data_IF_763407334279
#
_entry.id   IF_763407334279
#
_cell.length_a   1.000
_cell.length_b   1.000
_cell.length_c   1.000
_cell.angle_alpha   90.00
_cell.angle_beta   90.00
_cell.angle_gamma   90.00
#
_symmetry.space_group_name_H-M   'P 1'
#
loop_
_entity.id
_entity.type
_entity.pdbx_description
1 polymer ?
#
# COMPACT_ATOMS: atom_id res chain seq x y z
N UNK A 1 -5.75 7.63 1.97
CA UNK A 1 -6.00 6.51 0.79
C UNK A 1 -6.34 5.12 1.10
N UNK A 2 -6.83 5.17 -0.94
CA UNK A 2 -7.02 3.50 -0.12
C UNK A 2 -9.00 3.25 -0.53
N UNK A 3 -9.72 1.98 0.20
CA UNK A 3 -10.82 1.70 0.17
C UNK A 3 -11.79 2.57 0.98
N UNK A 4 -12.69 3.01 0.76
CA UNK A 4 -14.48 3.53 1.02
C UNK A 4 -14.18 3.38 2.43
N UNK A 5 -14.03 4.54 3.26
CA UNK A 5 -13.98 4.12 4.88
C UNK A 5 -15.27 4.43 5.46
N UNK A 6 -15.17 4.20 7.00
CA UNK A 6 -17.19 4.09 7.25
C UNK A 6 -17.11 2.60 7.78
N UNK A 7 -18.51 2.57 8.32
CA UNK A 7 -19.24 1.33 8.85
C UNK A 7 -19.66 0.35 7.91
N UNK A 8 -19.53 1.30 6.16
CA UNK A 8 -19.68 0.07 5.44
C UNK A 8 -18.65 -0.38 4.35
N UNK A 9 -17.25 0.43 4.85
CA UNK A 9 -16.01 0.42 4.21
C UNK A 9 -15.42 -1.20 4.44
N UNK A 10 -14.55 -1.38 3.44
CA UNK A 10 -14.16 -2.62 3.50
C UNK A 10 -13.45 -2.94 4.59
N UNK A 11 -12.46 -2.34 5.08
CA UNK A 11 -11.38 -2.85 6.29
C UNK A 11 -12.66 -2.91 7.65
N UNK A 12 -13.80 -2.22 7.57
CA UNK A 12 -14.63 -2.27 8.56
C UNK A 12 -15.51 -3.93 8.86
N UNK A 13 -15.72 -4.03 7.37
CA UNK A 13 -16.51 -5.62 7.16
C UNK A 13 -15.01 -6.82 7.12
N UNK A 14 -13.89 -6.31 6.63
CA UNK A 14 -12.64 -7.26 7.28
C UNK A 14 -12.97 -7.60 8.37
N UNK A 15 -12.86 -6.20 9.19
CA UNK A 15 -12.61 -6.59 11.13
C UNK A 15 -13.53 -7.76 11.51
N UNK A 16 -14.77 -7.17 11.34
CA UNK A 16 -15.93 -7.82 11.38
C UNK A 16 -15.94 -9.17 11.07
N UNK A 17 -15.99 -9.15 9.73
CA UNK A 17 -16.74 -10.88 9.45
C UNK A 17 -15.01 -12.11 9.57
N UNK A 18 -14.02 -11.34 9.33
CA UNK A 18 -12.52 -12.21 9.59
C UNK A 18 -12.15 -11.86 10.46
N UNK A 19 -12.75 -11.43 11.63
CA UNK A 19 -11.74 -11.09 13.34
C UNK A 19 -10.79 -11.73 13.75
N UNK A 20 -10.66 -13.04 13.54
CA UNK A 20 -9.94 -14.08 14.33
C UNK A 20 -8.60 -13.72 13.52
N UNK A 21 -8.52 -13.31 12.41
CA UNK A 21 -6.85 -12.62 11.37
C UNK A 21 -6.41 -11.28 11.80
N UNK A 22 -7.29 -10.75 12.85
CA UNK A 22 -7.20 -9.77 13.46
C UNK A 22 -6.93 -8.99 14.88
N UNK A 23 -5.86 -8.51 15.12
CA UNK A 23 -5.69 -8.28 16.19
C UNK A 23 -4.93 -6.79 16.58
N UNK A 24 -5.26 -5.96 17.50
CA UNK A 24 -4.51 -4.31 17.93
C UNK A 24 -3.48 -4.45 18.59
N UNK A 25 -2.70 -4.16 18.79
CA UNK A 25 -1.73 -3.73 19.34
C UNK A 25 -0.96 -2.51 19.60
N UNK A 26 -0.45 -2.36 20.91
CA UNK A 26 0.08 -0.91 20.84
C UNK A 26 1.82 -0.56 20.15
N UNK A 27 2.38 -1.81 20.09
CA UNK A 27 3.48 -1.46 20.06
C UNK A 27 3.86 -2.90 18.44
N UNK A 28 5.08 -2.20 17.12
CA UNK A 28 5.48 -3.40 16.60
C UNK A 28 6.37 -4.51 17.22
N UNK A 29 6.62 -4.60 18.08
CA UNK A 29 7.60 -5.61 18.92
C UNK A 29 6.29 -6.50 19.67
N UNK A 30 5.07 -6.19 19.81
CA UNK A 30 4.25 -7.00 20.28
C UNK A 30 4.02 -7.77 19.59
N UNK A 31 3.81 -7.61 18.26
CA UNK A 31 3.05 -8.54 17.24
C UNK A 31 4.25 -9.58 17.14
N UNK A 32 5.56 -9.65 17.00
CA UNK A 32 6.79 -10.56 17.09
C UNK A 32 6.30 -11.62 17.83
N UNK A 33 6.23 -10.91 19.69
CA UNK A 33 6.09 -11.48 20.67
C UNK A 33 4.84 -12.33 20.32
N UNK A 34 3.86 -12.28 20.24
CA UNK A 34 2.55 -12.60 20.01
C UNK A 34 2.97 -14.23 18.80
N UNK A 35 3.53 -13.76 17.83
CA UNK A 35 4.35 -14.91 16.63
C UNK A 35 5.35 -15.66 16.95
N UNK A 36 6.27 -15.45 18.18
CA UNK A 36 7.35 -15.71 18.41
C UNK A 36 8.22 -16.18 17.99
N UNK A 37 8.90 -14.87 17.27
CA UNK A 37 9.73 -14.48 16.10
C UNK A 37 10.74 -13.92 16.89
N UNK A 38 12.03 -14.00 16.86
CA UNK A 38 13.19 -13.59 17.14
C UNK A 38 13.56 -12.30 16.67
N UNK A 39 13.97 -11.35 16.89
CA UNK A 39 13.76 -9.96 16.02
C UNK A 39 15.49 -9.96 15.21
N UNK A 40 15.96 -10.84 15.19
CA UNK A 40 16.79 -11.30 14.05
C UNK A 40 16.47 -11.64 12.72
N UNK A 41 15.22 -12.49 13.29
CA UNK A 41 14.45 -13.15 11.83
C UNK A 41 12.87 -12.10 11.69
N UNK A 42 12.97 -11.22 12.18
CA UNK A 42 12.07 -9.96 11.47
C UNK A 42 12.36 -9.11 10.63
N UNK A 43 11.61 -8.80 9.82
CA UNK A 43 12.04 -7.29 8.53
C UNK A 43 10.50 -6.24 8.77
N UNK A 44 10.68 -5.27 9.14
CA UNK A 44 10.06 -4.38 8.85
C UNK A 44 9.71 -3.25 7.90
N UNK A 45 8.77 -3.48 6.84
CA UNK A 45 8.89 -2.89 5.86
C UNK A 45 7.55 -1.55 6.09
N UNK A 46 8.41 -0.14 6.08
CA UNK A 46 7.15 0.65 6.42
C UNK A 46 7.44 1.70 5.04
N UNK A 47 6.08 2.54 5.56
CA UNK A 47 5.50 3.34 4.07
C UNK A 47 6.38 4.85 3.81
N UNK A 48 7.44 5.26 3.56
CA UNK A 48 7.82 6.61 3.81
C UNK A 48 7.23 8.05 3.52
N UNK A 49 6.33 7.40 2.43
CA UNK A 49 5.29 8.61 2.23
C UNK A 49 4.58 8.95 3.19
N UNK A 50 3.70 8.01 4.28
CA UNK A 50 2.41 7.58 4.69
C UNK A 50 3.02 8.36 6.14
N UNK A 51 4.58 8.41 6.19
CA UNK A 51 5.67 8.77 7.47
C UNK A 51 5.62 10.16 7.47
N UNK A 52 5.96 10.55 6.58
CA UNK A 52 6.26 11.75 6.19
C UNK A 52 4.65 12.50 6.12
N UNK A 53 3.60 12.26 5.59
CA UNK A 53 2.17 12.91 5.97
C UNK A 53 1.89 12.76 7.09
N UNK A 54 2.43 12.01 7.79
CA UNK A 54 1.55 11.97 9.21
C UNK A 54 2.38 13.10 9.87
N UNK A 55 3.51 13.82 9.79
CA UNK A 55 3.86 15.19 10.60
C UNK A 55 2.78 15.64 11.38
N UNK A 56 2.74 16.09 12.87
CA UNK A 56 1.99 16.69 13.00
C UNK A 56 2.12 18.73 12.52
N UNK A 57 0.97 18.73 12.17
CA UNK A 57 0.72 20.44 12.02
C UNK A 57 1.64 21.59 12.35
N UNK A 58 2.04 21.37 14.12
CA UNK A 58 2.98 22.04 15.07
C UNK A 58 4.38 21.80 14.59
N UNK A 59 4.55 20.90 14.02
CA UNK A 59 6.41 20.34 13.28
C UNK A 59 6.60 20.87 12.34
N UNK A 60 7.13 22.07 12.25
CA UNK A 60 7.69 23.16 10.95
C UNK A 60 9.51 23.45 11.13
N UNK A 61 10.24 22.72 11.85
CA UNK A 61 11.18 22.74 11.77
C UNK A 61 11.80 21.27 11.36
N UNK A 62 13.41 21.55 10.56
CA UNK A 62 13.75 20.21 10.02
C UNK A 62 14.19 19.37 10.61
N UNK A 63 14.83 19.80 11.74
CA UNK A 63 15.50 19.02 13.28
C UNK A 63 13.65 18.71 14.29
N UNK A 64 12.67 18.60 14.07
CA UNK A 64 11.72 18.74 14.40
C UNK A 64 11.41 17.36 13.74
N UNK A 65 11.68 17.63 12.12
CA UNK A 65 11.06 16.34 11.48
C UNK A 65 11.54 14.76 11.74
N UNK A 66 13.03 15.45 11.57
CA UNK A 66 14.32 14.35 12.02
C UNK A 66 14.01 13.89 13.40
N UNK A 67 13.77 14.36 14.64
CA UNK A 67 13.63 13.70 15.91
C UNK A 67 12.10 13.11 15.89
N UNK A 68 11.10 12.72 15.50
CA UNK A 68 9.82 12.67 15.30
C UNK A 68 9.83 11.20 14.77
N UNK A 69 10.38 11.52 13.49
CA UNK A 69 11.01 10.30 12.45
C UNK A 69 11.77 9.28 13.10
N UNK A 70 12.63 9.32 13.99
CA UNK A 70 13.41 8.91 14.73
C UNK A 70 12.87 8.45 15.54
N UNK A 71 12.20 8.92 16.49
CA UNK A 71 11.54 7.96 17.35
C UNK A 71 10.33 7.01 16.79
N UNK A 72 9.84 7.58 15.57
CA UNK A 72 8.91 6.43 14.93
C UNK A 72 9.50 5.24 14.25
N UNK A 73 10.87 5.35 14.11
CA UNK A 73 11.84 4.52 13.08
C UNK A 73 12.65 3.21 14.33
N UNK A 74 12.93 4.53 15.70
CA UNK A 74 13.17 3.12 16.69
C UNK A 74 12.23 2.44 17.32
N UNK A 75 10.85 2.63 16.87
CA UNK A 75 10.25 1.52 17.25
C UNK A 75 10.07 -0.03 16.78
N UNK A 76 10.23 0.63 15.40
CA UNK A 76 10.73 -0.59 13.89
C UNK A 76 11.78 -1.16 14.40
N UNK A 77 12.91 -0.50 14.30
CA UNK A 77 13.87 -0.74 15.04
C UNK A 77 14.04 -2.05 16.32
N UNK A 78 13.85 -1.73 16.98
CA UNK A 78 13.02 -2.83 18.41
C UNK A 78 12.63 -3.68 18.23
N UNK A 79 11.59 -3.84 16.84
CA UNK A 79 10.74 -4.81 16.68
C UNK A 79 11.19 -5.92 15.81
N UNK A 80 12.07 -5.12 14.51
CA UNK A 80 12.99 -6.13 13.76
C UNK A 80 14.56 -5.89 13.55
N UNK A 81 15.54 -6.87 13.01
CA UNK A 81 16.74 -6.47 12.78
C UNK A 81 16.73 -5.86 11.65
N UNK A 82 15.80 -6.06 10.36
CA UNK A 82 16.20 -5.15 9.24
C UNK A 82 14.92 -4.20 9.15
N UNK A 83 14.93 -3.09 9.00
CA UNK A 83 14.24 -1.72 8.69
C UNK A 83 14.19 -1.35 7.37
N UNK A 84 13.06 -1.39 6.51
CA UNK A 84 13.69 -0.84 5.03
C UNK A 84 11.85 0.08 5.11
N UNK A 85 12.40 1.41 4.98
CA UNK A 85 11.24 2.33 4.65
C UNK A 85 11.53 3.16 3.02
N UNK A 86 9.88 2.32 2.22
CA UNK A 86 9.78 2.73 0.79
C UNK A 86 9.03 3.82 0.53
N UNK A 87 9.94 4.53 -0.91
CA UNK A 87 9.78 5.67 -0.67
C UNK A 87 8.74 5.90 -2.36
N UNK A 88 8.16 6.47 -2.87
CA UNK A 88 7.13 6.77 -4.04
C UNK A 88 8.82 7.18 -4.97
N UNK A 89 8.43 6.82 -6.10
CA UNK A 89 9.26 7.06 -7.36
C UNK A 89 8.66 8.15 -8.61
N UNK A 90 8.38 9.49 -7.97
CA UNK A 90 7.68 10.73 -9.42
C UNK A 90 7.80 10.21 -10.44
N UNK A 91 8.90 10.32 -10.81
CA UNK A 91 9.90 9.55 -12.42
C UNK A 91 9.44 8.42 -12.85
N UNK A 92 8.87 7.34 -12.08
CA UNK A 92 8.42 6.00 -12.65
C UNK A 92 7.05 5.81 -12.56
N UNK A 93 6.40 6.83 -11.97
CA UNK A 93 4.64 6.55 -11.79
C UNK A 93 3.69 6.53 -12.98
N UNK A 94 3.10 5.33 -12.50
CA UNK A 94 2.09 5.32 -14.26
C UNK A 94 1.32 6.93 -14.29
N UNK A 95 0.75 6.89 -15.45
CA UNK A 95 -0.43 7.61 -15.56
C UNK A 95 -1.27 8.18 -15.32
N UNK A 96 -2.11 7.09 -14.93
CA UNK A 96 -3.02 6.90 -13.76
C UNK A 96 -3.03 7.36 -12.96
N UNK A 97 -1.88 6.93 -12.10
CA UNK A 97 -1.79 7.65 -10.09
C UNK A 97 -1.11 8.99 -10.56
N UNK A 98 -0.62 9.77 -11.58
CA UNK A 98 -0.34 11.08 -11.76
C UNK A 98 -1.38 11.75 -12.20
N UNK A 99 -2.51 11.17 -12.71
CA UNK A 99 -4.23 11.85 -13.17
C UNK A 99 -4.21 12.57 -11.85
N UNK A 100 -4.41 10.81 -11.08
CA UNK A 100 -5.28 10.78 -9.71
C UNK A 100 -4.88 11.92 -8.73
N UNK A 101 -3.41 11.77 -8.88
CA UNK A 101 -2.54 12.87 -8.12
C UNK A 101 -2.93 14.32 -8.08
N UNK A 102 -3.00 14.66 -9.45
CA UNK A 102 -3.65 16.01 -9.84
C UNK A 102 -5.02 16.44 -9.71
N UNK A 103 -5.59 15.48 -9.93
CA UNK A 103 -6.97 15.31 -9.38
C UNK A 103 -7.17 15.98 -7.25
N UNK A 104 -6.60 15.24 -6.80
CA UNK A 104 -6.37 15.40 -5.66
C UNK A 104 -6.13 16.96 -5.17
N UNK A 105 -4.57 16.78 -6.42
CA UNK A 105 -3.90 18.41 -5.81
C UNK A 105 -5.08 19.41 -6.31
N UNK A 106 -5.70 19.36 -7.30
CA UNK A 106 -6.75 20.63 -7.97
C UNK A 106 -7.79 20.40 -6.65
N UNK A 107 -8.51 19.47 -6.24
CA UNK A 107 -9.04 19.15 -5.19
C UNK A 107 -9.31 20.19 -3.57
N UNK A 108 -7.64 19.95 -3.52
CA UNK A 108 -6.99 20.33 -2.44
C UNK A 108 -6.91 22.61 -2.07
N UNK A 109 -6.68 22.16 -3.51
CA UNK A 109 -6.49 23.83 -4.33
C UNK A 109 -7.55 24.24 -3.79
N UNK A 110 -9.01 24.07 -4.34
CA UNK A 110 -10.21 24.58 -3.98
C UNK A 110 -10.75 24.98 -2.90
N UNK A 111 -10.10 24.26 -1.83
CA UNK A 111 -10.27 24.48 -0.64
C UNK A 111 -9.31 25.27 0.19
N UNK A 112 -8.49 25.51 -0.09
CA UNK A 112 -7.70 26.87 0.70
C UNK A 112 -7.95 27.98 0.15
N UNK A 113 -8.58 28.79 1.12
CA UNK A 113 -8.82 30.17 1.54
C UNK A 113 -8.13 31.03 0.42
N UNK A 114 -8.18 31.86 -0.37
CA UNK A 114 -7.56 32.88 -1.21
C UNK A 114 -6.98 33.72 -0.34
N UNK A 115 -5.62 34.05 -0.05
CA UNK A 115 -5.59 35.36 0.40
C UNK A 115 -4.92 36.36 -0.11
N UNK A 116 -4.11 37.25 0.27
CA UNK A 116 -4.03 38.54 -1.14
C UNK A 116 -2.57 38.16 -0.94
N UNK A 117 -1.85 38.49 -2.21
CA UNK A 117 -0.81 38.35 -2.80
C UNK A 117 0.34 38.57 -2.27
N UNK A 118 0.14 39.34 -0.68
CA UNK A 118 1.28 40.05 0.22
C UNK A 118 2.06 39.19 1.14
N UNK A 119 1.31 37.68 1.14
CA UNK A 119 1.11 36.93 2.62
C UNK A 119 1.94 35.61 2.51
N UNK A 120 2.61 35.40 1.31
CA UNK A 120 3.11 34.36 0.69
C UNK A 120 4.45 34.18 0.50
N UNK A 121 5.57 33.67 1.59
CA UNK A 121 6.35 33.24 1.53
C UNK A 121 6.68 32.36 0.69
N UNK A 122 6.05 32.46 -1.09
CA UNK A 122 6.21 31.26 -1.62
C UNK A 122 7.81 30.37 -2.14
N UNK A 123 7.64 29.66 -1.25
CA UNK A 123 8.75 28.65 -2.18
C UNK A 123 8.34 27.92 -3.57
N UNK A 124 9.10 28.43 -4.31
CA UNK A 124 8.57 28.34 -6.15
C UNK A 124 9.35 27.02 -6.41
N UNK A 125 10.12 26.30 -6.07
CA UNK A 125 11.09 25.24 -6.34
C UNK A 125 11.88 24.72 -5.44
N UNK A 126 12.61 23.82 -5.89
CA UNK A 126 13.49 22.33 -5.04
C UNK A 126 14.96 22.87 -5.08
N UNK A 127 14.45 23.71 -4.80
CA UNK A 127 16.25 24.19 -4.60
C UNK A 127 16.59 25.24 -3.87
N UNK A 128 16.91 24.29 -2.61
CA UNK A 128 17.59 24.37 -1.46
C UNK A 128 18.55 23.32 -0.64
N UNK A 129 19.21 24.02 -0.06
CA UNK A 129 20.68 23.33 0.58
C UNK A 129 20.34 22.83 2.13
N UNK A 130 20.88 21.55 2.68
CA UNK A 130 21.21 21.14 4.15
C UNK A 130 20.60 22.87 4.78
N UNK A 131 21.62 23.82 4.43
CA UNK A 131 21.89 24.73 5.35
C UNK A 131 20.76 25.86 5.73
N UNK A 132 20.05 25.88 4.50
CA UNK A 132 18.47 26.35 4.75
C UNK A 132 17.61 25.70 5.07
N UNK A 133 17.87 24.75 5.26
CA UNK A 133 16.54 23.66 6.20
C UNK A 133 16.97 23.96 7.69
N UNK A 134 18.48 23.98 7.70
CA UNK A 134 18.80 24.41 9.39
C UNK A 134 18.50 25.47 9.88
N UNK A 135 18.16 26.38 9.24
CA UNK A 135 18.38 27.83 9.19
C UNK A 135 16.93 28.50 10.29
N UNK A 136 16.96 29.28 11.06
CA UNK A 136 15.90 29.54 12.41
C UNK A 136 14.50 30.08 11.50
N UNK A 137 14.61 30.46 10.07
CA UNK A 137 13.70 31.47 9.66
C UNK A 137 12.74 29.93 8.91
N UNK A 138 13.63 28.95 8.17
CA UNK A 138 12.96 27.77 7.81
C UNK A 138 11.79 27.02 8.24
N UNK A 139 10.33 27.16 7.56
CA UNK A 139 9.03 26.86 7.62
C UNK A 139 9.25 25.48 6.59
N UNK A 140 9.86 24.43 7.33
CA UNK A 140 9.62 22.91 7.02
C UNK A 140 8.40 22.28 6.54
N UNK A 141 7.43 22.96 6.97
CA UNK A 141 5.51 22.83 6.45
C UNK A 141 5.54 23.07 5.46
N UNK A 142 5.91 24.22 4.88
CA UNK A 142 5.67 24.61 3.01
C UNK A 142 6.47 23.92 2.50
N UNK A 143 7.32 23.21 2.44
CA UNK A 143 8.25 22.74 2.10
C UNK A 143 7.12 21.29 1.41
N UNK A 144 7.16 21.12 2.83
CA UNK A 144 6.07 19.72 2.73
C UNK A 144 4.49 19.80 1.80
N UNK A 145 4.11 21.12 1.72
CA UNK A 145 3.19 21.09 1.18
C UNK A 145 2.94 21.67 0.00
N UNK A 146 4.60 21.75 -0.88
CA UNK A 146 4.32 21.59 -1.87
C UNK A 146 5.27 20.50 -2.50
N UNK A 147 4.52 19.97 -3.32
CA UNK A 147 4.78 18.74 -4.33
C UNK A 147 6.16 18.61 -4.69
N UNK A 148 6.58 19.82 -5.46
CA UNK A 148 7.82 19.45 -6.20
C UNK A 148 8.76 19.36 -5.45
N UNK A 149 8.87 20.32 -4.15
CA UNK A 149 9.78 20.10 -3.13
C UNK A 149 9.96 19.15 -2.38
N UNK A 150 8.75 18.20 -1.95
CA UNK A 150 9.08 16.89 -1.37
C UNK A 150 10.03 16.12 -1.47
N UNK A 151 10.11 15.65 -2.92
CA UNK A 151 11.64 14.32 -2.70
C UNK A 151 12.83 15.21 -2.02
N UNK A 152 13.26 16.08 -2.69
CA UNK A 152 14.51 16.32 -2.03
C UNK A 152 14.50 16.67 -0.66
N UNK A 153 13.39 17.25 0.46
CA UNK A 153 12.62 17.04 1.82
C UNK A 153 12.97 15.43 2.36
N UNK A 154 12.23 14.90 1.72
CA UNK A 154 12.72 13.65 2.01
C UNK A 154 13.65 12.94 1.99
N UNK A 155 14.43 13.37 0.82
CA UNK A 155 15.87 13.10 0.66
C UNK A 155 16.81 13.38 2.17
N UNK A 156 17.16 14.57 1.97
CA UNK A 156 17.48 15.11 2.87
C UNK A 156 17.12 14.78 4.53
N UNK A 157 15.85 14.45 5.40
CA UNK A 157 15.51 14.40 6.64
C UNK A 157 15.99 12.49 6.27
N UNK A 158 15.96 11.43 5.44
CA UNK A 158 16.37 10.48 5.43
C UNK A 158 18.32 10.21 5.70
N UNK A 159 18.80 11.47 4.93
CA UNK A 159 19.98 11.34 5.29
C UNK A 159 20.79 11.67 6.60
N UNK A 160 19.71 12.62 7.30
CA UNK A 160 19.80 13.07 8.31
C UNK A 160 19.26 11.83 9.88
N UNK A 161 18.04 11.22 9.39
CA UNK A 161 17.73 9.98 9.83
C UNK A 161 19.04 9.01 10.07
N UNK A 162 19.70 8.45 8.48
CA UNK A 162 20.59 7.50 8.67
C UNK A 162 21.94 7.94 9.54
N UNK A 163 22.24 9.56 9.56
CA UNK A 163 23.55 9.50 10.28
C UNK A 163 23.36 9.69 11.79
N UNK A 164 22.01 9.97 12.22
CA UNK A 164 21.31 9.76 13.60
C UNK A 164 21.37 8.61 14.13
N UNK A 165 20.69 7.36 13.17
CA UNK A 165 21.06 5.85 13.84
C UNK A 165 22.14 5.10 13.65
N UNK A 166 23.36 5.53 12.76
CA UNK A 166 24.34 5.42 12.69
C UNK A 166 25.54 5.85 14.00
N UNK A 167 25.49 7.02 14.53
CA UNK A 167 25.66 7.14 15.67
C UNK A 167 25.40 6.35 16.82
N UNK A 168 23.98 6.65 17.12
CA UNK A 168 23.30 5.96 18.40
C UNK A 168 23.10 4.71 18.21
N UNK A 169 23.44 3.59 17.31
CA UNK A 169 23.15 2.08 17.08
C UNK A 169 24.40 1.75 17.04
N UNK A 170 25.02 0.86 18.04
CA UNK A 170 26.53 0.41 18.11
C UNK A 170 26.23 -1.20 18.49
N UNK A 171 27.14 -1.85 17.92
CA UNK A 171 26.55 -3.39 17.97
C UNK A 171 25.37 -3.66 17.63
N UNK A 172 25.19 -5.23 17.41
CA UNK A 172 24.42 -6.38 16.80
C UNK A 172 23.98 -6.29 15.47
N UNK A 173 23.14 -7.31 15.33
CA UNK A 173 22.86 -7.11 13.50
C UNK A 173 21.85 -6.54 13.57
N UNK A 174 21.94 -5.49 12.54
CA UNK A 174 21.03 -4.38 12.10
C UNK A 174 20.83 -3.98 11.13
N UNK A 175 19.75 -3.56 10.25
CA UNK A 175 20.38 -2.88 9.14
C UNK A 175 18.94 -1.58 9.01
N UNK A 176 19.38 -0.45 8.32
CA UNK A 176 18.04 0.64 7.79
C UNK A 176 18.70 0.71 6.73
N UNK A 177 17.19 0.94 5.64
CA UNK A 177 17.19 1.12 4.46
C UNK A 177 16.19 2.38 3.73
N UNK A 178 16.68 3.33 3.31
CA UNK A 178 15.57 3.87 2.65
C UNK A 178 15.56 3.46 1.20
N UNK A 179 14.50 3.16 0.53
CA UNK A 179 14.25 3.04 -0.83
C UNK A 179 13.90 4.07 -1.76
N UNK A 180 14.21 4.05 -2.41
CA UNK A 180 13.87 5.48 -3.58
C UNK A 180 14.26 7.05 -2.89
N UNK A 181 15.42 7.02 -2.50
CA UNK A 181 16.44 8.10 -1.92
C UNK A 181 16.71 8.69 -2.37
N UNK A 182 17.61 9.69 -2.65
CA UNK A 182 18.78 10.38 -2.91
C UNK A 182 19.88 10.51 -1.56
N UNK A 183 20.59 9.67 -2.42
CA UNK A 183 21.70 9.99 -1.15
C UNK A 183 22.53 11.59 -1.09
N UNK A 184 22.44 11.95 -1.89
CA UNK A 184 23.08 13.29 -1.69
C UNK A 184 22.33 14.40 -1.14
N UNK A 185 21.09 13.40 -0.99
CA UNK A 185 19.98 14.60 0.18
C UNK A 185 19.91 16.46 0.14
N UNK A 186 19.73 17.05 0.48
CA UNK A 186 19.59 18.53 0.28
C UNK A 186 20.47 18.94 -0.43
N UNK A 187 22.30 17.98 -0.37
CA UNK A 187 23.44 18.59 -0.91
C UNK A 187 23.27 18.37 -2.55
N UNK A 188 21.93 17.65 -3.03
CA UNK A 188 22.36 17.62 -4.44
C UNK A 188 22.82 18.90 -5.17
N UNK A 189 23.69 18.64 -5.97
CA UNK A 189 23.78 20.18 -6.89
C UNK A 189 22.68 20.83 -7.99
N UNK A 190 22.72 22.18 -7.94
CA UNK A 190 21.57 22.90 -8.68
C UNK A 190 21.40 22.33 -9.70
N UNK A 191 20.07 22.13 -10.14
CA UNK A 191 19.54 21.63 -11.80
C UNK A 191 20.42 20.18 -11.88
N UNK A 192 21.16 19.12 -11.00
CA UNK A 192 21.19 17.96 -11.14
C UNK A 192 19.97 17.12 -11.27
N UNK A 193 19.95 16.19 -11.80
CA UNK A 193 18.71 15.32 -11.49
C UNK A 193 18.98 14.38 -10.71
N UNK A 194 17.67 14.20 -10.11
CA UNK A 194 17.91 13.06 -8.51
C UNK A 194 18.11 11.79 -9.12
N UNK A 195 19.29 11.31 -8.45
CA UNK A 195 19.46 9.75 -8.57
C UNK A 195 19.09 8.96 -7.54
N UNK A 196 17.86 8.57 -7.81
CA UNK A 196 17.04 7.69 -7.23
C UNK A 196 17.93 6.07 -7.12
N UNK A 197 17.86 5.79 -5.58
CA UNK A 197 18.60 4.36 -4.80
C UNK A 197 18.12 4.11 -4.02
N UNK A 198 19.01 3.06 -3.02
CA UNK A 198 18.55 3.03 -1.65
C UNK A 198 19.78 3.33 -0.96
N UNK A 199 19.30 4.43 0.11
CA UNK A 199 20.32 4.54 0.95
C UNK A 199 20.21 3.80 2.28
N UNK A 200 21.44 3.21 2.29
CA UNK A 200 21.29 2.19 3.35
C UNK A 200 22.57 2.44 4.42
N UNK A 201 22.66 1.71 5.90
CA UNK A 201 23.92 1.81 6.27
C UNK A 201 24.97 0.14 6.32
N UNK A 202 24.15 -0.69 5.20
CA UNK A 202 24.49 -1.84 4.81
C UNK A 202 24.78 -1.83 3.11
N UNK A 203 25.01 -0.64 2.78
CA UNK A 203 25.04 -0.52 1.02
C UNK A 203 25.51 -1.59 0.45
N UNK A 204 26.74 -2.33 1.04
CA UNK A 204 27.40 -3.47 0.13
C UNK A 204 25.60 -4.65 -0.57
N UNK A 205 24.98 -4.99 0.68
CA UNK A 205 23.77 -5.73 0.48
C UNK A 205 22.76 -5.17 0.03
N UNK A 206 22.05 -4.39 0.27
CA UNK A 206 20.82 -3.82 -0.03
C UNK A 206 20.48 -3.09 -1.30
N UNK A 207 21.96 -2.27 -1.79
CA UNK A 207 22.17 -1.37 -3.10
C UNK A 207 21.52 -2.87 -4.39
N UNK A 208 22.33 -3.52 -4.28
CA UNK A 208 22.29 -4.73 -5.03
C UNK A 208 20.86 -5.46 -4.69
N UNK A 209 20.41 -5.95 -3.51
CA UNK A 209 18.97 -6.43 -3.51
C UNK A 209 18.22 -5.70 -3.86
N UNK A 210 18.23 -4.31 -4.02
CA UNK A 210 16.86 -3.38 -3.81
C UNK A 210 17.37 -3.01 -5.41
N UNK A 211 18.06 -3.13 -6.74
CA UNK A 211 18.39 -2.68 -7.82
C UNK A 211 17.06 -3.35 -8.47
N UNK A 212 16.66 -2.49 -9.44
CA UNK A 212 15.67 -2.81 -10.30
C UNK A 212 15.70 -2.58 -11.95
N UNK A 213 15.50 -3.35 -12.66
CA UNK A 213 15.48 -3.42 -14.06
C UNK A 213 14.44 -2.05 -14.41
N UNK A 214 13.01 -2.41 -13.88
CA UNK A 214 11.91 -2.09 -13.95
C UNK A 214 11.37 -1.10 -12.93
N UNK A 215 11.64 0.27 -12.79
CA UNK A 215 11.38 1.11 -12.14
C UNK A 215 9.69 0.87 -11.37
N UNK A 216 9.77 1.01 -9.87
CA UNK A 216 8.57 1.04 -9.29
C UNK A 216 8.19 2.00 -8.52
N UNK A 217 7.21 3.04 -9.21
CA UNK A 217 6.62 4.08 -8.98
C UNK A 217 5.93 4.28 -7.62
N UNK A 218 5.31 3.27 -7.19
CA UNK A 218 4.66 3.24 -6.04
C UNK A 218 4.78 2.65 -5.14
N UNK A 219 4.97 2.91 -3.40
CA UNK A 219 5.17 2.64 -2.13
C UNK A 219 5.07 1.44 -2.07
N UNK A 220 3.23 1.25 -1.97
CA UNK A 220 2.64 0.28 -2.04
C UNK A 220 2.96 -0.93 -2.90
N UNK A 221 3.32 -0.98 -3.73
CA UNK A 221 3.87 -2.11 -4.53
C UNK A 221 5.13 -2.31 -4.08
N UNK A 222 5.93 -1.36 -4.06
CA UNK A 222 7.36 -1.41 -3.07
C UNK A 222 7.33 -2.52 -1.91
N UNK A 223 6.54 -1.84 -1.08
CA UNK A 223 5.93 -2.43 0.53
C UNK A 223 6.39 -4.03 -0.10
N UNK A 224 5.88 -4.84 -0.78
CA UNK A 224 5.49 -6.31 -1.41
C UNK A 224 6.54 -6.90 -1.78
N UNK A 225 6.96 -5.67 -2.96
CA UNK A 225 8.43 -5.83 -3.56
C UNK A 225 9.61 -6.39 -2.72
N UNK A 226 9.55 -5.39 -1.38
CA UNK A 226 10.85 -5.47 -0.87
C UNK A 226 10.39 -6.99 -0.33
N UNK A 227 9.95 -7.80 0.19
CA UNK A 227 9.39 -8.43 1.12
C UNK A 227 9.65 -10.07 0.37
N UNK A 228 9.44 -9.52 -0.96
CA UNK A 228 9.73 -11.14 -1.64
C UNK A 228 11.20 -10.81 -2.05
N UNK A 229 12.11 -9.75 -2.22
CA UNK A 229 13.15 -9.66 -2.13
C UNK A 229 13.92 -10.35 -1.16
N UNK A 230 13.35 -9.99 0.06
CA UNK A 230 14.30 -10.15 1.43
C UNK A 230 14.18 -11.72 1.47
N UNK A 231 12.64 -12.46 0.72
CA UNK A 231 12.55 -14.16 1.04
C UNK A 231 13.11 -14.73 0.46
N UNK A 232 13.61 -14.52 -0.82
CA UNK A 232 14.57 -14.87 -1.99
C UNK A 232 15.97 -14.99 -1.39
N UNK A 233 16.54 -13.89 -0.50
CA UNK A 233 17.53 -13.62 -0.25
C UNK A 233 17.51 -14.04 1.18
N UNK A 234 16.87 -14.33 2.36
CA UNK A 234 16.83 -14.94 3.53
C UNK A 234 17.23 -16.39 3.39
N UNK A 235 16.95 -17.18 2.00
CA UNK A 235 17.02 -18.54 1.92
C UNK A 235 18.93 -18.55 1.76
N UNK A 236 19.62 -17.66 1.47
CA UNK A 236 21.17 -18.16 1.03
C UNK A 236 21.45 -17.79 2.05
N UNK A 237 22.34 -18.98 2.44
CA UNK A 237 23.38 -18.98 3.55
C UNK A 237 24.43 -17.72 3.47
N UNK A 238 24.79 -17.34 4.88
CA UNK A 238 25.69 -16.06 5.10
C UNK A 238 25.03 -15.12 4.27
N UNK A 239 23.94 -14.55 3.81
CA UNK A 239 23.42 -13.13 3.63
C UNK A 239 23.35 -12.66 4.88
N UNK A 240 23.35 -11.42 5.18
CA UNK A 240 22.50 -10.71 6.21
C UNK A 240 21.40 -10.94 6.49
N UNK A 241 20.19 -10.70 6.07
CA UNK A 241 18.95 -11.81 6.14
C UNK A 241 18.76 -13.40 6.14
N UNK A 242 19.36 -13.50 6.26
CA UNK A 242 19.34 -15.06 6.17
C UNK A 242 18.53 -15.44 7.87
N UNK A 243 17.59 -16.30 7.46
CA UNK A 243 16.83 -16.88 8.25
C UNK A 243 15.75 -15.81 8.86
N UNK A 244 15.39 -14.78 8.26
CA UNK A 244 13.83 -14.02 8.57
C UNK A 244 12.97 -14.58 8.02
N UNK A 245 11.88 -14.23 8.39
CA UNK A 245 10.60 -15.63 8.71
C UNK A 245 9.69 -14.51 8.71
N UNK A 246 9.75 -13.21 9.56
CA UNK A 246 8.17 -12.42 9.55
C UNK A 246 8.60 -11.25 8.64
N UNK A 247 7.25 -10.80 8.17
CA UNK A 247 7.77 -9.36 7.13
C UNK A 247 6.22 -8.81 8.22
N UNK A 248 6.64 -7.29 8.86
CA UNK A 248 5.78 -6.77 8.93
C UNK A 248 5.30 -5.75 8.03
N UNK A 249 4.37 -5.21 7.39
CA UNK A 249 4.40 -4.28 6.22
C UNK A 249 3.40 -3.28 6.97
N UNK A 250 4.11 -1.83 6.81
CA UNK A 250 3.43 -1.13 8.20
C UNK A 250 3.29 0.30 7.21
N UNK A 251 1.95 0.06 6.99
CA UNK A 251 0.85 1.68 6.50
C UNK A 251 -0.27 2.30 6.80
N UNK A 252 -0.87 2.85 6.33
CA UNK A 252 -2.18 2.99 6.56
C UNK A 252 -3.15 3.19 5.69
N UNK A 253 -2.61 3.13 4.61
CA UNK A 253 -3.38 2.70 3.48
C UNK A 253 -4.17 1.41 3.06
N UNK A 254 -5.77 1.37 3.19
CA UNK A 254 -6.60 -0.29 2.82
C UNK A 254 -6.25 -1.02 2.04
N UNK A 255 -5.51 -0.02 1.03
CA UNK A 255 -5.71 -1.16 -0.53
C UNK A 255 -4.81 -2.23 0.05
N UNK A 256 -3.45 -2.04 0.42
CA UNK A 256 -2.77 -3.52 0.85
C UNK A 256 -3.57 -4.29 1.59
N UNK A 257 -4.56 -4.79 1.87
CA UNK A 257 -5.49 -5.58 2.46
C UNK A 257 -5.44 -6.92 1.20
N UNK A 258 -5.92 -5.97 -0.21
CA UNK A 258 -6.00 -6.58 -1.05
C UNK A 258 -4.63 -7.39 -1.63
N UNK A 259 -3.82 -6.23 -1.82
CA UNK A 259 -2.91 -6.79 -2.74
C UNK A 259 -1.73 -7.75 -1.69
N UNK A 260 -2.03 -7.20 -0.36
CA UNK A 260 -0.95 -8.51 0.90
C UNK A 260 -1.63 -9.75 0.43
N UNK A 261 -2.72 -9.69 0.13
CA UNK A 261 -4.11 -11.35 0.14
C UNK A 261 -3.67 -11.68 -1.01
N UNK A 262 -3.67 -11.07 -2.42
CA UNK A 262 -3.16 -11.49 -3.43
C UNK A 262 -1.61 -12.32 -3.33
N UNK A 263 -1.07 -11.51 -2.86
CA UNK A 263 0.39 -12.38 -2.64
C UNK A 263 0.74 -13.37 -2.04
N UNK A 264 -0.22 -12.94 -0.66
CA UNK A 264 -0.25 -14.10 0.38
C UNK A 264 -0.83 -15.74 -0.52
N UNK A 265 -1.88 -15.28 -1.54
CA UNK A 265 -1.92 -16.23 -2.13
C UNK A 265 -0.99 -16.76 -3.30
N UNK A 266 -0.12 -16.68 -3.85
CA UNK A 266 0.81 -16.61 -4.20
C UNK A 266 2.37 -17.42 -3.83
N UNK A 267 2.10 -16.82 -2.44
CA UNK A 267 3.15 -17.43 -1.54
C UNK A 267 2.71 -18.82 -1.46
N UNK A 268 1.45 -19.03 -1.35
CA UNK A 268 0.38 -20.08 -0.65
C UNK A 268 0.71 -21.66 -1.72
N UNK A 269 1.16 -20.67 -3.00
CA UNK A 269 1.15 -21.66 -4.34
C UNK A 269 2.94 -22.06 -4.62
N UNK A 270 4.08 -21.29 -3.82
CA UNK A 270 5.11 -21.57 -4.08
C UNK A 270 5.17 -23.33 -3.91
N UNK A 271 6.20 -23.87 -5.12
CA UNK A 271 6.32 -25.36 -4.76
C UNK A 271 6.94 -26.04 -3.47
N UNK A 272 7.89 -25.40 -3.21
CA UNK A 272 9.03 -25.61 -2.16
C UNK A 272 8.09 -25.81 -1.09
N UNK A 273 7.99 -26.12 -0.14
CA UNK A 273 7.27 -26.26 1.51
C UNK A 273 7.90 -25.04 2.42
N UNK A 274 9.23 -25.32 2.07
CA UNK A 274 10.15 -24.36 3.02
C UNK A 274 9.98 -22.87 2.64
N UNK A 275 9.27 -23.05 1.09
CA UNK A 275 8.98 -21.37 0.99
C UNK A 275 7.70 -20.99 1.34
N UNK A 276 7.16 -21.60 1.91
CA UNK A 276 5.76 -20.91 2.28
C UNK A 276 6.10 -21.27 4.06
N UNK A 277 6.91 -21.12 4.55
CA UNK A 277 7.04 -20.82 5.66
C UNK A 277 7.21 -19.34 6.23
N UNK A 278 7.29 -18.37 5.29
CA UNK A 278 7.30 -17.02 5.63
C UNK A 278 6.28 -16.24 6.22
N UNK A 279 5.97 -15.95 7.36
CA UNK A 279 4.59 -15.35 7.80
C UNK A 279 4.54 -13.72 7.46
N UNK A 280 3.49 -13.40 7.06
CA UNK A 280 3.38 -12.00 6.55
C UNK A 280 2.38 -11.23 7.61
N UNK A 281 2.21 -9.88 8.07
CA UNK A 281 1.29 -9.55 9.02
C UNK A 281 1.44 -7.87 8.42
N UNK A 282 0.41 -7.35 7.60
CA UNK A 282 -0.28 -6.09 7.46
C UNK A 282 -0.25 -5.40 8.34
N UNK A 283 -0.03 -4.10 8.80
CA UNK A 283 0.37 -3.90 9.81
C UNK A 283 -0.47 -2.32 10.04
N UNK A 284 -2.08 -1.96 10.06
CA UNK A 284 -2.21 -0.83 10.01
C UNK A 284 -2.26 0.40 11.36
N UNK A 285 -1.24 1.61 10.44
CA UNK A 285 -1.03 2.53 11.90
C UNK A 285 -1.76 3.22 12.06
N UNK A 286 -3.13 2.89 13.35
CA UNK A 286 -4.16 3.96 13.47
C UNK A 286 -4.21 5.03 14.33
N UNK A 287 -4.26 6.01 13.83
CA UNK A 287 -4.15 7.29 14.85
C UNK A 287 -5.10 7.65 15.66
N UNK A 288 -4.33 8.16 17.22
CA UNK A 288 -5.53 8.52 18.12
C UNK A 288 -6.58 9.56 17.48
N UNK A 289 -7.83 9.23 17.89
CA UNK A 289 -8.98 9.73 17.96
C UNK A 289 -9.99 10.23 19.18
N UNK A 290 -9.75 11.69 19.15
CA UNK A 290 -11.54 11.65 20.15
C UNK A 290 -12.55 11.04 19.39
N UNK A 291 -13.28 10.38 19.55
CA UNK A 291 -15.02 10.30 19.31
C UNK A 291 -15.76 11.52 19.09
N UNK A 292 -16.27 12.12 18.19
CA UNK A 292 -17.60 13.06 18.68
C UNK A 292 -18.34 12.28 19.63
N UNK A 293 -18.53 13.09 20.60
CA UNK A 293 -19.05 13.08 22.13
C UNK A 293 -18.92 12.24 22.48
N UNK A 294 -17.49 11.68 23.04
CA UNK A 294 -17.06 10.96 23.24
C UNK A 294 -16.10 11.99 24.23
N UNK A 295 -15.25 11.80 25.75
CA UNK A 295 -14.36 11.89 26.74
C UNK A 295 -13.38 11.06 26.25
N UNK A 296 -13.51 10.18 25.72
CA UNK A 296 -12.28 8.91 25.67
C UNK A 296 -11.77 9.16 23.88
N UNK A 297 -10.57 9.52 24.39
CA UNK A 297 -9.36 9.33 23.46
C UNK A 297 -8.59 7.98 23.42
N UNK A 298 -9.26 7.52 22.00
CA UNK A 298 -8.57 6.09 21.74
C UNK A 298 -6.74 6.23 21.51
N UNK A 299 -6.20 5.45 22.25
CA UNK A 299 -4.76 6.07 21.84
C UNK A 299 -3.87 5.43 20.72
N UNK A 300 -3.08 5.89 20.16
CA UNK A 300 -2.34 5.63 18.59
C UNK A 300 -2.46 4.09 18.64
N UNK A 301 -2.41 2.56 17.85
CA UNK A 301 -2.52 1.64 18.27
C UNK A 301 -1.88 1.28 16.39
N UNK A 302 -1.58 -0.22 16.41
CA UNK A 302 -1.71 -1.16 14.86
C UNK A 302 -2.75 -2.06 15.47
N UNK A 303 -3.51 -1.78 13.96
CA UNK A 303 -4.33 -3.04 13.51
C UNK A 303 -3.71 -4.02 12.64
N UNK A 304 -3.37 -5.37 13.43
CA UNK A 304 -2.42 -6.16 12.46
C UNK A 304 -3.41 -7.52 12.17
N UNK A 305 -2.68 -7.07 11.05
CA UNK A 305 -3.37 -8.61 9.93
C UNK A 305 -2.75 -9.62 9.57
N UNK A 306 -2.69 -10.67 10.32
CA UNK A 306 -2.45 -12.06 9.40
C UNK A 306 -2.66 -12.29 7.89
N UNK A 307 -1.60 -12.54 7.25
CA UNK A 307 -2.08 -12.73 5.95
C UNK A 307 -2.82 -14.21 5.82
N UNK A 308 -2.00 -14.89 6.04
CA UNK A 308 -2.54 -16.55 6.08
C UNK A 308 -3.61 -16.93 6.64
N UNK A 309 -3.76 -16.08 7.97
CA UNK A 309 -5.03 -16.34 8.94
C UNK A 309 -6.37 -15.74 7.97
N UNK A 310 -5.99 -14.12 7.16
CA UNK A 310 -6.94 -13.84 6.51
C UNK A 310 -7.45 -14.22 5.08
N UNK A 311 -6.36 -14.65 4.50
CA UNK A 311 -6.19 -15.31 3.11
C UNK A 311 -7.37 -16.66 3.62
N UNK A 312 -7.01 -17.69 4.31
CA UNK A 312 -7.53 -19.16 5.26
C UNK A 312 -9.21 -18.75 5.41
N UNK A 313 -9.77 -17.45 6.32
CA UNK A 313 -11.04 -17.19 6.49
C UNK A 313 -11.81 -16.10 5.42
N UNK A 314 -11.28 -15.69 4.20
CA UNK A 314 -11.86 -15.04 3.25
C UNK A 314 -12.25 -16.71 1.95
N UNK A 315 -11.00 -17.55 1.80
CA UNK A 315 -11.29 -18.90 1.16
C UNK A 315 -12.09 -19.31 1.80
N UNK A 316 -12.34 -19.96 3.59
CA UNK A 316 -13.00 -20.28 4.11
C UNK A 316 -14.91 -20.19 3.74
N UNK A 317 -15.07 -18.49 3.82
CA UNK A 317 -16.16 -17.98 3.54
C UNK A 317 -16.58 -18.21 2.46
N UNK A 318 -16.22 -18.23 1.09
CA UNK A 318 -16.06 -18.47 -0.18
C UNK A 318 -16.61 -19.99 -0.86
N UNK A 319 -15.87 -20.72 -0.28
CA UNK A 319 -15.78 -22.37 -0.63
C UNK A 319 -17.16 -22.59 0.57
N UNK A 320 -16.98 -22.60 2.15
CA UNK A 320 -17.48 -23.12 3.02
C UNK A 320 -17.31 -24.78 3.72
N UNK A 321 -16.04 -24.71 3.12
CA UNK A 321 -15.07 -26.01 3.85
C UNK A 321 -13.97 -25.73 3.46
N UNK A 322 -12.87 -26.49 4.40
CA UNK A 322 -11.44 -26.67 4.48
C UNK A 322 -11.08 -27.84 3.55
N UNK A 323 -11.56 -28.95 3.38
CA UNK A 323 -11.36 -30.12 2.16
C UNK A 323 -11.61 -29.81 0.64
N UNK A 324 -10.71 -28.81 0.50
CA UNK A 324 -11.22 -28.33 -1.40
C UNK A 324 -10.59 -29.55 -2.24
N UNK A 325 -11.10 -29.98 -3.20
CA UNK A 325 -10.82 -30.94 -4.28
C UNK A 325 -9.66 -30.13 -4.71
N UNK A 326 -8.60 -30.81 -5.67
CA UNK A 326 -7.70 -30.24 -6.48
C UNK A 326 -8.38 -28.62 -7.49
N UNK A 327 -9.62 -29.14 -8.35
CA UNK A 327 -10.13 -28.17 -8.89
C UNK A 327 -10.93 -26.91 -8.71
N UNK A 328 -10.86 -27.15 -7.17
CA UNK A 328 -11.70 -25.23 -6.55
C UNK A 328 -10.19 -24.87 -5.96
N UNK A 329 -9.47 -25.70 -5.34
CA UNK A 329 -7.75 -25.37 -5.20
C UNK A 329 -7.86 -24.35 -6.18
N UNK A 330 -7.53 -24.81 -7.54
CA UNK A 330 -6.87 -24.15 -8.76
C UNK A 330 -7.99 -22.98 -9.02
N UNK A 331 -8.77 -22.95 -8.51
CA UNK A 331 -9.60 -21.99 -8.98
C UNK A 331 -9.48 -20.49 -7.86
N UNK A 332 -8.81 -20.26 -6.75
CA UNK A 332 -8.45 -19.71 -5.80
C UNK A 332 -8.06 -18.62 -6.17
N UNK A 333 -6.89 -18.41 -7.19
CA UNK A 333 -6.55 -17.48 -7.36
C UNK A 333 -7.21 -16.45 -8.32
N UNK A 334 -8.18 -16.86 -9.12
CA UNK A 334 -9.64 -15.91 -9.51
C UNK A 334 -10.27 -15.58 -8.96
N UNK A 335 -10.94 -16.66 -7.61
CA UNK A 335 -11.89 -16.02 -7.09
C UNK A 335 -11.13 -14.83 -5.47
N UNK A 336 -10.22 -14.69 -5.66
CA UNK A 336 -9.44 -13.56 -4.83
C UNK A 336 -9.42 -12.24 -5.90
N UNK A 337 -9.09 -12.91 -7.15
CA UNK A 337 -8.81 -11.69 -8.24
C UNK A 337 -10.17 -10.93 -8.21
N UNK A 338 -11.43 -11.47 -8.36
CA UNK A 338 -12.76 -11.02 -8.36
C UNK A 338 -13.37 -9.80 -6.89
N UNK A 339 -12.61 -11.02 -6.15
CA UNK A 339 -12.76 -9.61 -4.49
C UNK A 339 -12.02 -8.51 -5.01
N UNK A 340 -10.92 -8.73 -5.25
CA UNK A 340 -10.10 -7.26 -5.76
C UNK A 340 -10.94 -6.99 -6.82
N UNK A 341 -11.09 -6.76 -7.94
CA UNK A 341 -12.25 -5.92 -8.61
C UNK A 341 -13.06 -5.62 -7.92
N UNK A 342 -14.15 -6.22 -6.90
CA UNK A 342 -15.25 -6.08 -6.16
C UNK A 342 -14.74 -4.42 -5.54
N UNK A 343 -13.74 -5.00 -4.78
CA UNK A 343 -13.12 -3.71 -3.97
C UNK A 343 -12.71 -2.92 -4.78
N UNK A 344 -12.18 -2.58 -5.88
CA UNK A 344 -11.47 -1.96 -6.34
C UNK A 344 -13.16 -0.92 -7.46
N UNK A 345 -13.97 -1.84 -7.60
CA UNK A 345 -15.36 -0.90 -8.30
C UNK A 345 -16.05 -0.16 -6.76
N UNK A 346 -15.74 -0.69 -5.60
CA UNK A 346 -16.56 -0.14 -4.55
C UNK A 346 -15.75 1.27 -3.95
N UNK A 347 -14.65 1.66 -4.69
CA UNK A 347 -14.03 2.34 -4.83
C UNK A 347 -12.30 2.37 -3.81
N UNK A 348 -11.51 3.23 -4.98
CA UNK A 348 -10.10 2.71 -4.96
C UNK A 348 -9.24 4.19 -5.63
N UNK A 349 -8.12 4.59 -5.01
CA UNK A 349 -7.92 5.75 -5.60
C UNK A 349 -8.10 5.81 -7.57
N UNK A 350 -8.29 4.57 -8.24
CA UNK A 350 -8.04 4.59 -9.87
C UNK A 350 -9.30 4.32 -10.34
N UNK A 351 -10.36 3.54 -9.17
CA UNK A 351 -11.89 3.71 -10.16
C UNK A 351 -12.75 3.34 -8.72
N UNK A 352 -14.17 4.04 -8.72
CA UNK A 352 -15.41 3.83 -7.94
C UNK A 352 -16.48 3.85 -9.04
N UNK A 353 -17.63 2.88 -9.12
CA UNK A 353 -18.49 2.60 -9.42
C UNK A 353 -19.36 2.96 -8.25
N UNK A 354 -20.05 4.40 -8.27
CA UNK A 354 -20.94 5.03 -7.40
C UNK A 354 -22.02 4.30 -7.11
N UNK A 355 -22.50 4.00 -5.69
CA UNK A 355 -23.67 3.18 -5.18
C UNK A 355 -23.11 1.67 -5.21
N UNK A 356 -21.89 1.14 -5.38
CA UNK A 356 -21.56 -0.08 -5.11
C UNK A 356 -20.90 0.35 -3.43
N UNK A 357 -21.08 -0.74 -2.44
CA UNK A 357 -20.59 -0.89 -1.38
C UNK A 357 -20.38 -2.17 -1.18
N UNK A 358 -18.28 -2.15 -0.38
CA UNK A 358 -18.47 -3.39 -0.30
C UNK A 358 -19.20 -4.72 0.74
N UNK A 359 -20.11 -4.24 1.72
CA UNK A 359 -21.22 -4.97 2.93
C UNK A 359 -22.04 -5.65 1.61
N UNK A 360 -22.19 -5.23 0.58
CA UNK A 360 -23.05 -5.78 -0.49
C UNK A 360 -22.42 -7.17 -1.63
N UNK A 361 -21.37 -6.05 -2.15
CA UNK A 361 -20.30 -6.54 -2.85
C UNK A 361 -20.01 -8.08 -2.27
N UNK A 362 -19.40 -8.21 -1.37
CA UNK A 362 -19.02 -9.10 -0.80
C UNK A 362 -19.80 -10.77 -0.91
N UNK A 363 -20.76 -10.90 -0.38
CA UNK A 363 -21.57 -11.87 -0.69
C UNK A 363 -22.00 -11.83 -2.01
N UNK A 364 -22.42 -11.02 -3.00
CA UNK A 364 -22.29 -11.35 -3.99
C UNK A 364 -20.95 -11.50 -4.79
N UNK A 365 -19.62 -11.40 -4.56
CA UNK A 365 -18.37 -12.61 -4.64
C UNK A 365 -18.27 -14.21 -4.78
N UNK A 366 -18.62 -14.00 -3.22
CA UNK A 366 -18.94 -15.32 -2.49
C UNK A 366 -20.13 -16.23 -3.59
N UNK A 367 -21.45 -15.70 -3.85
CA UNK A 367 -22.44 -16.52 -4.90
C UNK A 367 -21.65 -16.75 -6.07
N UNK A 368 -21.13 -15.90 -6.76
CA UNK A 368 -20.26 -15.91 -8.01
C UNK A 368 -19.79 -17.05 -7.92
N UNK A 369 -18.39 -16.95 -6.93
CA UNK A 369 -17.35 -18.19 -6.61
C UNK A 369 -18.00 -19.96 -6.35
N UNK A 370 -19.26 -19.75 -5.40
CA UNK A 370 -19.80 -20.37 -5.26
C UNK A 370 -20.75 -21.33 -6.55
N UNK A 371 -21.15 -20.67 -7.30
CA UNK A 371 -22.38 -21.26 -8.29
C UNK A 371 -22.02 -20.94 -9.42
N UNK A 372 -20.83 -20.28 -10.04
CA UNK A 372 -20.74 -20.01 -11.27
C UNK A 372 -19.35 -20.11 -11.20
N UNK A 373 -18.12 -21.36 -10.59
CA UNK A 373 -17.01 -20.97 -10.83
C UNK A 373 -16.49 -21.44 -12.54
N UNK A 374 -17.15 -21.49 -13.08
CA UNK A 374 -16.41 -21.70 -14.21
C UNK A 374 -16.17 -20.00 -15.14
N UNK A 375 -17.47 -19.26 -14.93
CA UNK A 375 -17.12 -17.53 -15.09
C UNK A 375 -16.26 -17.11 -14.61
N UNK A 376 -15.16 -17.60 -13.73
CA UNK A 376 -14.00 -17.05 -13.11
C UNK A 376 -13.00 -17.55 -13.59
N UNK A 377 -12.62 -18.60 -14.84
CA UNK A 377 -11.82 -18.70 -15.53
C UNK A 377 -11.06 -17.62 -16.32
N UNK A 378 -11.53 -16.22 -16.96
CA UNK A 378 -10.77 -15.26 -17.22
C UNK A 378 -10.12 -14.59 -16.60
N UNK A 379 -10.36 -14.85 -15.06
CA UNK A 379 -9.64 -14.15 -14.04
C UNK A 379 -8.39 -14.96 -13.76
N UNK A 380 -7.89 -16.35 -13.87
CA UNK A 380 -7.22 -17.33 -13.68
C UNK A 380 -5.98 -16.84 -14.04
N UNK A 381 -5.74 -16.17 -15.26
CA UNK A 381 -4.44 -15.88 -15.73
C UNK A 381 -3.95 -14.60 -15.11
N UNK A 382 -4.84 -13.41 -14.25
CA UNK A 382 -4.59 -12.19 -13.44
C UNK A 382 -3.45 -12.54 -12.30
N UNK A 383 -3.62 -13.99 -11.80
CA UNK A 383 -2.26 -14.36 -11.26
C UNK A 383 -1.12 -14.63 -11.73
N UNK A 384 -0.48 -14.81 -12.86
CA UNK A 384 0.46 -15.36 -13.37
C UNK A 384 1.13 -14.11 -13.67
N UNK A 385 2.60 -14.64 -13.41
CA UNK A 385 3.85 -13.58 -13.43
C UNK A 385 3.60 -12.72 -14.35
N UNK A 386 3.28 -13.02 -15.61
CA UNK A 386 3.57 -12.13 -16.98
C UNK A 386 2.11 -12.91 -17.53
N UNK A 387 1.18 -11.36 -17.77
CA UNK A 387 -0.35 -11.20 -18.16
C UNK A 387 -0.44 -10.13 -19.29
N UNK A 388 -0.79 -10.92 -20.51
CA UNK A 388 -1.11 -10.08 -21.75
C UNK A 388 -2.13 -9.02 -21.36
N UNK A 389 -2.35 -8.10 -22.16
CA UNK A 389 -3.54 -7.31 -22.31
C UNK A 389 -4.47 -7.87 -22.83
N UNK A 390 -4.45 -9.00 -23.94
CA UNK A 390 -5.81 -9.46 -24.37
C UNK A 390 -6.27 -10.54 -23.31
N UNK A 391 -5.21 -10.95 -22.25
CA UNK A 391 -5.90 -12.33 -21.34
C UNK A 391 -6.41 -11.30 -20.37
N UNK A 392 -5.99 -10.16 -19.88
CA UNK A 392 -6.79 -9.63 -18.78
C UNK A 392 -8.32 -9.17 -19.44
N UNK A 393 -8.29 -8.63 -20.92
CA UNK A 393 -9.31 -8.27 -21.34
C UNK A 393 -10.53 -9.09 -21.22
N UNK A 394 -9.90 -10.45 -21.72
CA UNK A 394 -11.09 -11.66 -21.26
C UNK A 394 -11.68 -11.73 -20.26
N UNK A 395 -11.19 -10.97 -19.56
CA UNK A 395 -11.81 -11.24 -17.61
C UNK A 395 -12.90 -9.70 -17.92
N UNK A 396 -13.20 -9.26 -18.88
CA UNK A 396 -14.17 -7.95 -18.97
C UNK A 396 -15.55 -8.46 -18.69
N UNK A 397 -16.27 -10.07 -19.17
CA UNK A 397 -17.20 -10.66 -18.82
C UNK A 397 -17.44 -11.04 -17.42
N UNK A 398 -16.57 -11.28 -16.54
CA UNK A 398 -16.75 -11.72 -15.05
C UNK A 398 -16.64 -10.26 -14.46
N UNK A 399 -16.35 -8.88 -14.86
CA UNK A 399 -16.74 -7.65 -14.30
C UNK A 399 -17.93 -7.82 -14.41
N UNK A 400 -18.50 -7.70 -15.52
CA UNK A 400 -20.29 -7.02 -15.86
C UNK A 400 -20.97 -8.11 -15.01
N UNK A 401 -20.45 -9.46 -15.30
CA UNK A 401 -21.16 -10.09 -14.16
C UNK A 401 -21.27 -10.02 -12.82
N UNK A 402 -20.37 -9.66 -12.25
CA UNK A 402 -20.15 -9.23 -11.01
C UNK A 402 -20.87 -7.90 -10.79
N UNK A 403 -20.98 -6.63 -11.67
CA UNK A 403 -21.89 -5.60 -11.23
C UNK A 403 -23.35 -6.33 -11.71
N UNK A 404 -23.74 -7.23 -12.74
CA UNK A 404 -25.25 -7.13 -12.70
C UNK A 404 -25.70 -8.03 -11.54
N UNK A 405 -24.71 -9.02 -11.03
CA UNK A 405 -25.23 -9.64 -9.71
C UNK A 405 -25.31 -8.95 -8.82
N UNK A 406 -24.53 -7.64 -8.33
CA UNK A 406 -24.37 -6.91 -7.64
C UNK A 406 -26.02 -6.07 -7.51
N UNK A 407 -26.32 -5.65 -8.84
CA UNK A 407 -27.99 -4.71 -8.76
C UNK A 407 -29.08 -5.63 -9.03
N UNK A 408 -28.93 -7.28 -9.14
CA UNK A 408 -29.98 -7.90 -8.75
C UNK A 408 -30.08 -7.76 -7.37
N UNK A 409 -28.79 -8.24 -6.49
CA UNK A 409 -29.06 -8.33 -5.04
C UNK A 409 -29.55 -6.86 -4.20
N UNK A 410 -29.96 -5.67 -5.05
CA UNK A 410 -30.41 -4.41 -4.72
C UNK A 410 -32.13 -4.18 -4.78
N UNK A 411 -32.03 -5.07 -6.14
CA UNK A 411 -33.60 -4.91 -6.38
C UNK A 411 -34.34 -4.56 -5.59
N UNK A 412 -34.56 -5.59 -4.61
CA UNK A 412 -35.56 -5.87 -3.35
C UNK A 412 -35.04 -5.15 -2.18
N UNK A 413 -33.90 -4.39 -2.21
CA UNK A 413 -34.02 -3.47 -0.78
C UNK A 413 -34.53 -2.30 -1.24
N UNK A 414 -35.05 -1.54 -0.14
CA UNK A 414 -36.23 -0.62 -0.47
C UNK A 414 -35.41 0.67 -0.32
N UNK A 415 -34.23 0.91 0.56
CA UNK A 415 -33.45 1.18 1.14
C UNK A 415 -32.37 2.15 0.10
N UNK A 416 -32.17 0.85 -1.04
CA UNK A 416 -31.51 0.64 -1.73
C UNK A 416 -31.43 1.38 -3.32
N UNK A 417 -32.68 1.85 -3.49
CA UNK A 417 -32.83 2.15 -4.39
C UNK A 417 -32.03 3.44 -5.03
N UNK A 418 -31.38 4.05 -4.47
CA UNK A 418 -30.77 5.37 -4.73
C UNK A 418 -29.44 4.93 -5.23
N UNK A 419 -28.77 3.85 -4.61
CA UNK A 419 -27.31 3.07 -5.13
C UNK A 419 -27.93 2.15 -6.09
N UNK A 420 -29.00 1.76 -6.49
CA UNK A 420 -29.26 0.76 -7.95
C UNK A 420 -29.67 1.86 -8.76
N UNK A 421 -30.32 2.84 -8.81
CA UNK A 421 -30.29 3.81 -10.03
C UNK A 421 -28.50 4.31 -10.01
N UNK A 422 -27.75 4.84 -9.22
CA UNK A 422 -26.50 5.03 -9.66
C UNK A 422 -25.37 4.44 -10.49
N UNK A 423 -25.57 2.82 -9.78
CA UNK A 423 -25.00 1.85 -10.07
C UNK A 423 -25.26 1.55 -11.51
N UNK A 424 -26.39 1.43 -12.25
CA UNK A 424 -27.50 1.54 -13.78
C UNK A 424 -27.13 2.75 -14.24
N UNK A 425 -27.02 3.63 -13.82
CA UNK A 425 -26.56 5.12 -14.81
C UNK A 425 -25.16 5.43 -14.90
N UNK A 426 -24.37 5.09 -14.05
CA UNK A 426 -22.62 4.90 -14.15
C UNK A 426 -22.16 4.51 -14.11
N UNK A 427 -22.89 2.78 -14.69
CA UNK A 427 -22.16 1.64 -15.45
C UNK A 427 -21.32 2.36 -17.13
N UNK A 428 -20.33 2.33 -17.29
CA UNK A 428 -19.89 2.54 -18.47
C UNK A 428 -18.09 1.23 -18.53
N UNK A 429 -17.81 1.30 -19.68
CA UNK A 429 -17.04 0.09 -20.21
C UNK A 429 -15.28 0.71 -19.12
N UNK A 430 -15.14 2.34 -19.56
CA UNK A 430 -14.53 2.43 -18.59
C UNK A 430 -13.82 1.94 -16.77
N UNK A 431 -15.34 1.61 -16.21
CA UNK A 431 -14.98 1.34 -15.08
C UNK A 431 -14.67 -0.15 -15.04
N UNK A 432 -14.80 -0.56 -15.96
CA UNK A 432 -14.85 -2.66 -16.40
C UNK A 432 -13.54 -2.45 -16.04
N UNK A 433 -12.64 -1.81 -16.93
CA UNK A 433 -11.42 -1.62 -17.77
C UNK A 433 -10.69 -1.20 -16.76
N UNK A 434 -10.89 -0.14 -15.79
CA UNK A 434 -9.73 0.43 -15.12
C UNK A 434 -9.89 -0.28 -13.35
N UNK A 435 -10.82 -1.27 -13.41
CA UNK A 435 -11.18 -2.58 -12.13
C UNK A 435 -9.77 -3.57 -12.66
N UNK A 436 -9.77 -4.40 -14.09
CA UNK A 436 -9.10 -5.38 -14.34
C UNK A 436 -7.82 -4.77 -14.24
N UNK A 437 -6.83 -3.43 -14.68
CA UNK A 437 -5.88 -2.92 -14.91
C UNK A 437 -5.63 -2.64 -12.86
N UNK A 438 -6.46 -2.40 -12.04
CA UNK A 438 -6.63 -1.74 -11.00
C UNK A 438 -6.31 -3.74 -10.31
N UNK A 439 -6.76 -4.29 -10.30
CA UNK A 439 -6.74 -5.77 -10.25
C UNK A 439 -5.26 -6.64 -10.53
N UNK A 440 -4.87 -6.18 -11.43
CA UNK A 440 -3.36 -6.88 -12.17
C UNK A 440 -2.50 -5.91 -11.52
N UNK A 441 -2.87 -4.71 -11.20
CA UNK A 441 -1.52 -3.49 -10.53
C UNK A 441 -1.69 -3.87 -9.29
N UNK A 442 -2.21 -4.37 -8.70
CA UNK A 442 -2.45 -5.12 -6.84
C UNK A 442 -2.03 -6.75 -6.54
N UNK A 443 -1.54 -7.20 -8.30
CA UNK A 443 -0.96 -8.24 -8.83
C UNK A 443 0.21 -7.60 -8.47
N UNK A 444 0.80 -6.81 -8.82
CA UNK A 444 2.05 -6.62 -9.17
C UNK A 444 2.34 -7.03 -10.38
N UNK A 445 1.54 -6.41 -11.20
CA UNK A 445 1.44 -6.30 -12.40
C UNK A 445 1.05 -4.60 -13.35
N UNK A 446 1.81 -4.15 -13.53
CA UNK A 446 1.76 -2.75 -14.05
C UNK A 446 1.64 -2.59 -15.42
N UNK A 447 0.21 -2.07 -16.40
CA UNK A 447 0.45 -1.72 -17.71
C UNK A 447 0.19 -0.42 -17.84
N UNK A 448 1.61 0.13 -18.43
CA UNK A 448 1.62 1.06 -18.75
C UNK A 448 1.53 1.80 -19.91
N UNK A 449 0.63 1.39 -20.61
CA UNK A 449 0.01 2.01 -21.76
C UNK A 449 -2.02 2.26 -21.00
N UNK A 450 -1.91 2.81 -20.03
CA UNK A 450 -2.91 3.05 -19.17
C UNK A 450 -3.95 3.60 -20.44
N UNK A 451 -4.41 4.25 -21.44
CA UNK A 451 -5.45 4.99 -22.25
C UNK A 451 -6.48 3.74 -22.78
N UNK A 452 -5.56 2.47 -22.32
CA UNK A 452 -6.03 0.97 -23.09
C UNK A 452 -7.06 0.76 -22.30
N UNK A 453 -6.95 1.15 -21.07
CA UNK A 453 -6.97 0.37 -19.45
C UNK A 453 -8.41 1.86 -18.95
N UNK A 454 -8.84 3.17 -19.94
CA UNK A 454 -10.00 3.97 -19.63
C UNK A 454 -9.33 5.62 -18.47
N UNK A 455 -8.04 5.15 -18.41
CA UNK A 455 -7.52 6.49 -18.37
C UNK A 455 -7.26 7.40 -19.35
N UNK A 456 -6.73 8.70 -19.00
CA UNK A 456 -6.42 9.54 -19.90
C UNK A 456 -4.73 9.24 -21.10
N UNK A 457 -5.45 9.53 -21.56
CA UNK A 457 -3.84 9.40 -22.57
C UNK A 457 -3.12 10.45 -22.15
N UNK A 458 -2.55 10.07 -21.58
CA UNK A 458 -1.18 11.54 -21.10
C UNK A 458 -0.79 12.49 -22.35
N UNK A 459 -0.90 13.17 -22.19
CA UNK A 459 -0.15 13.93 -22.76
C UNK A 459 1.31 14.49 -22.27
N UNK A 460 2.19 14.21 -22.97
CA UNK A 460 3.47 13.60 -22.52
C UNK A 460 4.46 14.82 -21.69
#
# INVERSE_FOLDING_TARGET
MGLHGGKTGAKAHFLEKFSGAFRDVKRLKDVREILGARRSQTLAVLDGNVMMNAMPSSVDTFSGYVSLLSHQLEEAVQAAAHVVVVFDEPAAMTTAKRDEQRRRDAQRQARVPLCSEDLMATITNDNYTLADLQSSGCNVKLLMEFRKARPRLYDAVCVALMQHFRASMTGGEWSLTFDGVDARGADRPFGAPREVGALSNDQAFWGPLLAREVRIGEGDIKLTDVTQRVHDAARVENTPVHGVLLNLVVTIDTDSFVIELLQQDRRARRPDAEDRDELTVLCLKERSRKRAGDDFVTNAHYTCCDMALFREAVLGYFYGTKSLGAKVVAQQPAALALLAVALALCGCDFVELKGMRFDKALPVVRGIVRDQPHRLQPLASVGALEVSSDEMLDAASTVDLLIDRYKDSLENAPRMKRALASVSRDRCDAHVLRALWTCAYWNQHEFRECAHWGFSAGNG
#
